data_IF_549241401668
#
_entry.id   IF_549241401668
#
_cell.length_a   1.000
_cell.length_b   1.000
_cell.length_c   1.000
_cell.angle_alpha   90.00
_cell.angle_beta   90.00
_cell.angle_gamma   90.00
#
_symmetry.space_group_name_H-M   'P 1'
#
loop_
_entity.id
_entity.type
_entity.pdbx_description
1 polymer ?
#
# COMPACT_ATOMS: atom_id res chain seq x y z
N UNK A 1 8.64 -21.76 58.04
CA UNK A 1 9.34 -21.16 56.89
C UNK A 1 8.25 -19.99 56.27
N UNK A 2 8.33 -18.91 56.79
CA UNK A 2 7.40 -17.28 56.17
C UNK A 2 8.01 -17.45 54.77
N UNK A 3 7.00 -17.12 53.62
CA UNK A 3 7.22 -16.54 52.75
C UNK A 3 7.06 -14.55 52.97
N UNK A 4 8.16 -13.91 52.94
CA UNK A 4 8.25 -12.66 51.96
C UNK A 4 7.68 -12.25 51.31
N UNK A 5 6.30 -11.94 51.37
CA UNK A 5 5.37 -10.97 50.42
C UNK A 5 6.43 -9.54 50.20
N UNK A 6 7.48 -9.44 49.28
CA UNK A 6 7.69 -8.53 48.90
C UNK A 6 6.69 -7.11 48.97
N UNK A 7 6.05 -6.39 49.44
CA UNK A 7 5.91 -5.16 49.28
C UNK A 7 6.50 -4.27 47.72
N UNK A 8 5.88 -3.99 46.74
CA UNK A 8 6.71 -2.71 45.79
C UNK A 8 5.70 -2.06 46.19
N UNK A 9 7.19 -0.58 46.75
CA UNK A 9 6.91 0.12 46.99
C UNK A 9 6.53 1.56 45.42
N UNK A 10 5.11 1.24 45.75
CA UNK A 10 4.92 2.50 44.48
C UNK A 10 5.75 3.87 45.15
N UNK A 11 6.37 4.19 44.08
CA UNK A 11 7.07 5.48 44.31
C UNK A 11 6.07 6.62 43.63
N UNK A 12 5.58 7.25 44.46
CA UNK A 12 4.71 8.85 43.80
C UNK A 12 5.87 9.15 42.47
N UNK A 13 5.14 9.47 41.54
CA UNK A 13 5.95 10.30 40.95
C UNK A 13 6.51 11.51 40.68
N UNK A 14 8.01 11.97 40.31
CA UNK A 14 8.06 13.09 41.11
C UNK A 14 7.51 14.49 40.18
N UNK A 15 7.31 15.27 40.48
CA UNK A 15 6.67 16.87 39.40
C UNK A 15 7.31 17.11 38.72
N UNK A 16 6.93 16.81 37.67
CA UNK A 16 7.17 17.80 36.37
C UNK A 16 7.23 16.37 35.11
N UNK A 17 7.63 14.75 35.48
CA UNK A 17 7.88 13.64 34.50
C UNK A 17 6.18 13.98 33.96
N UNK A 18 6.05 14.23 32.33
CA UNK A 18 4.73 13.87 32.08
C UNK A 18 4.30 12.51 31.46
N UNK A 19 2.94 11.88 31.57
CA UNK A 19 2.24 11.07 31.56
C UNK A 19 2.35 10.26 30.82
N UNK A 20 2.93 10.24 29.64
CA UNK A 20 3.44 9.43 28.65
C UNK A 20 4.43 8.66 29.56
N UNK A 21 5.68 9.21 30.10
CA UNK A 21 6.98 8.50 30.51
C UNK A 21 6.83 7.94 31.63
N UNK A 22 5.51 8.36 32.83
CA UNK A 22 5.10 7.88 33.56
C UNK A 22 4.96 6.18 33.78
N UNK A 23 3.48 6.36 32.21
CA UNK A 23 2.67 5.03 32.34
C UNK A 23 3.41 4.19 31.47
N UNK A 24 4.57 4.51 30.72
CA UNK A 24 5.93 3.65 30.31
C UNK A 24 7.00 3.09 31.21
N UNK A 25 7.04 3.87 31.85
CA UNK A 25 7.94 3.00 33.31
C UNK A 25 6.90 2.33 34.13
N UNK A 26 5.64 2.17 34.00
CA UNK A 26 4.89 1.52 35.32
C UNK A 26 4.98 0.25 34.10
N UNK A 27 4.27 0.36 32.90
CA UNK A 27 4.11 -0.87 32.05
C UNK A 27 5.65 -1.80 31.63
N UNK A 28 6.56 -0.81 31.89
CA UNK A 28 8.19 -1.52 31.53
C UNK A 28 7.91 -2.19 32.78
N UNK A 29 7.99 -2.11 33.82
CA UNK A 29 8.12 -2.50 35.04
C UNK A 29 7.44 -4.10 35.23
N UNK A 30 6.34 -4.03 34.26
CA UNK A 30 5.01 -4.90 34.12
C UNK A 30 5.23 -6.15 33.03
N UNK A 31 6.78 -5.92 32.37
CA UNK A 31 6.69 -6.53 31.02
C UNK A 31 5.88 -6.01 29.95
N UNK A 32 5.20 -5.15 30.13
CA UNK A 32 3.89 -4.34 29.01
C UNK A 32 4.95 -4.02 27.90
N UNK A 33 5.23 -4.26 26.89
CA UNK A 33 5.81 -3.79 25.69
C UNK A 33 4.85 -3.18 24.10
N UNK A 34 3.77 -3.99 24.33
CA UNK A 34 2.51 -3.00 23.80
C UNK A 34 1.29 -2.93 25.11
N UNK A 35 1.17 -1.97 25.20
CA UNK A 35 -0.11 -1.95 26.02
C UNK A 35 -1.25 -2.08 25.30
N UNK A 36 -2.75 -2.35 25.31
CA UNK A 36 -3.82 -2.66 25.05
C UNK A 36 -4.54 -1.44 25.81
N UNK A 37 -5.68 -1.19 25.76
CA UNK A 37 -6.56 -0.10 26.09
C UNK A 37 -6.95 -0.48 27.87
N UNK A 38 -6.70 -1.75 28.58
CA UNK A 38 -7.19 -2.02 29.62
C UNK A 38 -5.84 -1.50 30.55
N UNK A 39 -4.59 -1.82 29.73
CA UNK A 39 -3.14 -1.79 30.63
C UNK A 39 -3.00 -0.33 30.48
N UNK A 40 -3.67 0.46 29.85
CA UNK A 40 -3.33 1.97 29.92
C UNK A 40 -4.52 2.47 30.69
N UNK A 41 -5.31 2.35 30.59
CA UNK A 41 -6.32 2.32 31.79
C UNK A 41 -6.16 2.46 32.89
N UNK A 42 -5.63 1.04 33.45
CA UNK A 42 -4.75 0.66 34.28
C UNK A 42 -4.15 1.42 35.19
N UNK A 43 -3.03 1.32 34.47
CA UNK A 43 -1.51 2.18 34.52
C UNK A 43 -2.40 3.82 34.96
N UNK A 44 -3.16 4.24 34.16
CA UNK A 44 -3.63 5.63 34.50
C UNK A 44 -4.77 5.67 35.64
N UNK A 45 -5.44 4.64 36.30
CA UNK A 45 -5.88 4.36 37.25
C UNK A 45 -5.15 4.46 38.95
N UNK A 46 -3.67 3.47 38.36
CA UNK A 46 -2.80 4.00 39.35
C UNK A 46 -2.10 5.47 39.86
N UNK A 47 -1.91 6.95 39.12
CA UNK A 47 -1.67 7.78 38.79
C UNK A 47 -2.98 8.54 39.41
N UNK A 48 -4.18 8.21 39.56
CA UNK A 48 -5.27 9.10 39.46
C UNK A 48 -5.80 9.73 38.64
N UNK A 49 -5.33 9.67 36.74
CA UNK A 49 -5.48 9.87 35.78
C UNK A 49 -6.26 9.11 35.33
N UNK A 50 -6.88 8.86 35.64
CA UNK A 50 -7.93 8.02 34.56
C UNK A 50 -9.24 8.72 33.97
N UNK A 51 -8.55 8.82 32.71
CA UNK A 51 -10.07 9.26 31.71
C UNK A 51 -9.91 8.80 29.93
N UNK A 52 -10.87 9.11 29.57
CA UNK A 52 -10.82 8.53 28.36
C UNK A 52 -10.06 9.30 27.67
N UNK A 53 -9.97 10.79 27.45
CA UNK A 53 -8.82 11.25 27.06
C UNK A 53 -7.65 10.75 27.12
N UNK A 54 -7.48 10.84 28.30
CA UNK A 54 -6.00 10.50 28.37
C UNK A 54 -5.61 8.80 27.93
N UNK A 55 -6.57 7.90 28.31
CA UNK A 55 -6.35 6.92 27.25
C UNK A 55 -6.31 7.05 26.03
N UNK A 56 -7.02 7.94 24.94
CA UNK A 56 -6.44 8.16 23.90
C UNK A 56 -5.93 8.56 23.46
N UNK A 57 -5.01 9.78 24.11
CA UNK A 57 -3.92 10.48 23.81
C UNK A 57 -2.41 9.62 24.36
N UNK A 58 -2.48 8.65 25.24
CA UNK A 58 -1.25 7.94 25.28
C UNK A 58 -1.56 6.10 24.22
N UNK A 59 -3.04 5.87 23.53
CA UNK A 59 -2.77 5.16 22.36
C UNK A 59 -2.31 5.87 21.09
N UNK A 60 -2.67 6.88 21.30
CA UNK A 60 -1.70 7.66 19.73
C UNK A 60 -0.56 7.70 20.25
N UNK A 61 -0.19 7.60 21.27
CA UNK A 61 1.49 8.05 21.79
C UNK A 61 2.25 6.78 21.19
N UNK A 62 1.98 5.76 21.88
CA UNK A 62 2.02 4.07 21.71
C UNK A 62 2.08 3.94 20.23
N UNK A 63 1.09 4.13 19.90
CA UNK A 63 1.05 3.67 18.62
C UNK A 63 2.20 4.31 17.30
N UNK A 64 2.57 5.16 18.00
CA UNK A 64 3.82 6.22 17.51
C UNK A 64 3.16 7.79 16.37
N UNK A 65 1.85 7.65 16.58
CA UNK A 65 1.57 8.31 15.67
C UNK A 65 1.71 10.33 16.17
N UNK A 66 1.54 9.88 17.67
CA UNK A 66 1.27 11.41 18.59
C UNK A 66 0.45 12.49 17.82
N UNK A 67 0.54 13.66 17.77
CA UNK A 67 -0.66 14.66 17.37
C UNK A 67 -0.43 14.09 15.80
N UNK A 68 -0.23 13.54 14.64
CA UNK A 68 -0.28 13.22 13.22
C UNK A 68 -1.71 12.20 13.22
N UNK A 69 -1.96 11.44 14.67
CA UNK A 69 -3.34 11.18 14.72
C UNK A 69 -4.38 11.73 14.50
N UNK A 70 -4.19 13.11 14.76
CA UNK A 70 -5.15 14.00 14.79
C UNK A 70 -6.26 14.30 13.47
N UNK A 71 -4.85 14.76 12.48
CA UNK A 71 -5.93 14.65 11.40
C UNK A 71 -6.40 13.32 10.39
N UNK A 72 -5.94 12.11 10.70
CA UNK A 72 -6.20 10.59 10.64
C UNK A 72 -7.33 10.12 11.05
N UNK A 73 -8.39 10.74 11.72
CA UNK A 73 -9.86 10.51 12.08
C UNK A 73 -10.40 10.63 11.55
N UNK A 74 -10.17 11.66 10.22
CA UNK A 74 -11.01 11.96 9.31
C UNK A 74 -10.95 11.08 8.10
N UNK A 75 -12.00 10.28 7.93
CA UNK A 75 -12.20 9.05 7.18
C UNK A 75 -12.04 9.53 5.26
N UNK A 76 -12.03 11.03 5.40
CA UNK A 76 -11.72 11.07 4.30
C UNK A 76 -10.25 11.68 3.95
N UNK A 77 -9.13 11.79 4.53
CA UNK A 77 -7.97 11.96 4.72
C UNK A 77 -6.75 11.12 3.89
N UNK A 78 -6.72 11.06 2.86
CA UNK A 78 -5.78 10.35 2.21
C UNK A 78 -4.36 10.00 2.71
N UNK A 79 -3.75 11.03 2.50
CA UNK A 79 -2.38 11.64 2.84
C UNK A 79 -2.20 12.83 4.12
N UNK A 80 -1.30 12.86 4.91
CA UNK A 80 -0.70 13.38 6.06
C UNK A 80 0.64 14.18 5.85
N UNK A 81 1.18 15.07 5.94
CA UNK A 81 2.64 15.51 6.26
C UNK A 81 3.14 16.74 7.09
N UNK A 82 3.87 16.03 7.68
CA UNK A 82 4.47 16.89 8.80
C UNK A 82 6.27 17.37 8.10
N UNK A 83 6.34 18.89 7.98
CA UNK A 83 7.17 19.68 7.25
C UNK A 83 8.09 19.81 8.54
N UNK A 84 9.34 20.48 8.24
CA UNK A 84 10.70 20.27 8.70
C UNK A 84 10.24 21.62 9.28
N UNK A 85 9.45 22.50 8.93
CA UNK A 85 8.79 23.97 9.88
C UNK A 85 8.29 23.35 11.31
N UNK A 86 8.06 22.46 11.02
CA UNK A 86 6.69 21.47 12.26
C UNK A 86 5.28 21.76 11.52
N UNK A 87 5.20 22.39 10.24
CA UNK A 87 3.83 22.81 10.00
C UNK A 87 3.23 21.33 9.66
N UNK A 88 1.79 21.08 10.35
CA UNK A 88 0.86 19.75 9.49
C UNK A 88 -0.24 19.98 8.23
N UNK A 89 -0.52 19.11 7.15
CA UNK A 89 -0.88 19.32 6.20
C UNK A 89 -1.43 17.72 5.73
N UNK A 90 -2.90 18.24 5.30
CA UNK A 90 -3.98 17.05 5.21
C UNK A 90 -4.30 16.95 3.75
N UNK A 91 -4.40 15.55 2.67
CA UNK A 91 -4.80 15.94 1.48
C UNK A 91 -6.42 14.71 2.11
N UNK A 92 -7.59 15.59 1.35
CA UNK A 92 -8.48 14.95 1.22
C UNK A 92 -9.51 14.28 0.45
N UNK A 93 -8.55 14.16 -0.72
CA UNK A 93 -8.72 14.23 -2.51
C UNK A 93 -8.49 15.33 -3.03
N UNK A 94 -8.57 16.34 -2.12
CA UNK A 94 -8.77 18.10 -3.12
C UNK A 94 -7.31 18.37 -3.16
N UNK A 95 -6.13 17.71 -2.59
CA UNK A 95 -4.85 18.50 -2.50
C UNK A 95 -4.76 18.87 -1.13
N UNK A 96 -3.45 19.08 -0.62
CA UNK A 96 -3.07 19.57 0.53
C UNK A 96 -3.45 20.73 1.22
N UNK A 97 -3.91 20.59 2.50
CA UNK A 97 -4.26 21.74 3.01
C UNK A 97 -3.72 22.01 4.19
N UNK A 98 -3.36 22.89 4.81
CA UNK A 98 -3.11 22.97 6.43
C UNK A 98 -3.73 22.47 7.18
N UNK A 99 -3.38 21.69 8.41
CA UNK A 99 -4.11 21.25 9.53
C UNK A 99 -4.11 22.84 11.07
N UNK A 100 -5.24 23.24 10.71
CA UNK A 100 -4.88 24.43 11.98
C UNK A 100 -5.20 23.46 13.21
N UNK A 101 -3.73 24.44 14.04
CA UNK A 101 -4.04 24.19 15.35
C UNK A 101 -2.99 22.61 15.72
N UNK A 102 -2.33 22.03 14.74
CA UNK A 102 -1.59 20.95 14.78
C UNK A 102 -0.22 21.54 14.79
N UNK A 103 0.60 22.06 15.10
CA UNK A 103 1.85 22.12 14.95
C UNK A 103 2.90 21.29 16.22
N UNK A 104 3.87 20.92 15.34
CA UNK A 104 4.95 20.07 15.92
C UNK A 104 6.43 20.49 15.97
N UNK A 105 7.21 20.27 17.34
CA UNK A 105 8.45 20.95 17.52
C UNK A 105 9.38 20.07 16.89
N UNK A 106 10.47 20.65 16.40
CA UNK A 106 11.72 20.06 16.00
C UNK A 106 12.04 18.50 16.85
N UNK A 107 12.36 18.70 17.99
CA UNK A 107 12.92 17.79 18.84
C UNK A 107 11.47 16.67 18.40
N UNK A 108 10.33 16.96 18.92
CA UNK A 108 9.06 15.68 18.47
C UNK A 108 9.14 15.39 17.39
N UNK A 109 9.28 16.13 16.43
CA UNK A 109 9.29 15.60 15.02
C UNK A 109 10.34 14.45 14.46
N UNK A 110 11.41 14.76 15.15
CA UNK A 110 12.04 13.91 15.13
C UNK A 110 12.21 12.50 16.44
N UNK A 111 11.89 12.80 16.73
CA UNK A 111 11.31 11.44 18.25
C UNK A 111 10.06 10.55 17.62
N UNK A 112 9.00 11.71 16.78
CA UNK A 112 7.80 11.12 16.05
C UNK A 112 8.82 10.06 15.06
N UNK A 113 10.08 10.84 13.95
CA UNK A 113 10.01 10.15 12.88
C UNK A 113 11.32 9.06 13.51
N UNK A 114 12.20 8.83 14.56
CA UNK A 114 12.25 7.70 15.06
C UNK A 114 11.86 6.40 15.42
N UNK A 115 10.41 7.21 15.99
CA UNK A 115 9.27 6.45 16.82
C UNK A 115 8.55 5.14 15.58
N UNK A 116 8.48 5.74 14.74
CA UNK A 116 7.61 5.42 13.66
C UNK A 116 8.42 4.42 12.98
N UNK A 117 9.64 4.81 12.43
CA UNK A 117 10.40 3.92 11.70
C UNK A 117 10.80 2.15 12.87
N UNK A 118 10.85 2.38 14.05
CA UNK A 118 11.52 1.41 14.70
C UNK A 118 9.79 0.50 14.90
N UNK A 119 9.01 1.32 15.06
CA UNK A 119 7.33 0.25 14.96
C UNK A 119 7.16 -0.04 13.46
N UNK A 120 7.92 0.23 12.84
CA UNK A 120 8.39 -0.43 11.71
C UNK A 120 9.50 -1.40 11.07
N UNK A 121 9.81 -1.79 12.05
CA UNK A 121 11.36 -2.72 12.16
C UNK A 121 12.61 -2.04 11.13
N UNK A 122 12.27 -0.65 11.12
CA UNK A 122 13.42 0.24 10.12
C UNK A 122 14.46 0.88 11.14
N UNK A 123 15.49 1.33 10.97
CA UNK A 123 16.49 1.74 11.64
C UNK A 123 16.55 3.18 11.09
N UNK A 124 16.55 4.42 11.73
CA UNK A 124 16.59 6.61 11.33
C UNK A 124 17.59 6.47 12.21
N UNK A 125 18.51 6.91 11.90
CA UNK A 125 19.93 7.43 12.32
C UNK A 125 20.50 8.41 11.72
N UNK A 126 21.12 8.95 11.91
CA UNK A 126 22.44 9.94 10.97
C UNK A 126 23.30 9.46 9.73
N UNK A 127 23.52 8.25 10.04
CA UNK A 127 24.01 7.08 8.99
C UNK A 127 22.94 6.64 8.03
N UNK A 128 21.46 6.42 8.67
CA UNK A 128 20.53 6.37 7.30
C UNK A 128 19.57 7.15 7.64
N UNK A 129 19.43 8.47 7.41
CA UNK A 129 18.57 9.44 7.62
C UNK A 129 16.99 9.65 7.26
N UNK A 130 16.51 8.10 6.57
CA UNK A 130 15.31 8.16 5.95
C UNK A 130 14.87 6.68 6.04
N UNK A 131 13.86 6.35 6.47
CA UNK A 131 13.09 4.99 6.34
C UNK A 131 11.63 4.93 5.98
N UNK A 132 11.27 4.00 4.82
CA UNK A 132 9.38 3.38 4.67
C UNK A 132 9.34 2.37 5.91
N UNK A 133 8.02 2.26 5.78
CA UNK A 133 7.92 0.86 6.20
C UNK A 133 6.34 1.16 6.16
N UNK A 134 5.39 0.21 7.51
CA UNK A 134 4.16 0.25 7.08
C UNK A 134 3.56 -0.22 9.04
N UNK A 135 2.80 0.91 9.31
CA UNK A 135 2.39 0.68 10.95
C UNK A 135 1.14 0.04 10.74
N UNK A 136 0.80 -0.77 11.04
CA UNK A 136 -0.54 -1.73 11.16
C UNK A 136 -1.18 -2.06 12.62
N UNK A 137 -0.66 -1.79 13.65
CA UNK A 137 -0.69 -1.76 14.72
C UNK A 137 -1.66 -0.03 15.07
N UNK A 138 -2.80 0.48 14.55
CA UNK A 138 -3.27 1.74 14.66
C UNK A 138 -4.25 2.16 15.76
N UNK A 139 -4.40 3.46 16.72
CA UNK A 139 -5.69 3.98 17.27
C UNK A 139 -6.63 3.73 17.10
N UNK A 140 -7.75 3.04 17.61
CA UNK A 140 -9.08 2.86 17.44
C UNK A 140 -9.90 3.61 16.52
N UNK A 141 -9.35 5.05 16.80
CA UNK A 141 -10.05 5.89 16.14
C UNK A 141 -9.31 6.79 14.58
N UNK A 142 -8.47 5.87 14.13
CA UNK A 142 -8.30 6.33 12.94
C UNK A 142 -8.53 5.03 12.14
N UNK A 143 -9.36 5.54 11.18
CA UNK A 143 -10.64 4.97 10.10
C UNK A 143 -9.19 4.28 8.76
N UNK A 144 -8.21 3.60 9.44
CA UNK A 144 -7.40 2.82 8.16
C UNK A 144 -7.00 1.66 8.53
N UNK A 145 -6.47 0.68 7.80
CA UNK A 145 -6.09 -0.48 8.17
C UNK A 145 -4.66 -0.95 8.39
N UNK A 146 -4.27 0.35 7.99
CA UNK A 146 -2.65 0.33 7.73
C UNK A 146 -2.44 1.96 7.70
N UNK A 147 -1.10 2.53 7.95
CA UNK A 147 -0.57 3.97 7.38
C UNK A 147 1.02 3.34 6.83
N UNK A 148 1.27 3.34 5.40
CA UNK A 148 2.05 3.87 4.83
C UNK A 148 3.06 4.82 5.36
N UNK A 149 4.47 4.87 5.97
CA UNK A 149 4.91 6.09 6.66
C UNK A 149 6.25 5.69 5.87
N UNK A 150 6.67 7.42 5.21
CA UNK A 150 8.23 7.72 4.73
C UNK A 150 8.40 8.71 6.11
N UNK A 151 10.13 8.53 6.45
CA UNK A 151 10.48 9.52 7.19
C UNK A 151 12.13 9.80 6.80
N UNK A 152 12.41 11.66 7.11
CA UNK A 152 13.24 12.13 6.94
C UNK A 152 14.09 12.65 7.96
N UNK A 153 15.40 12.48 8.48
CA UNK A 153 15.85 13.34 9.45
C UNK A 153 16.48 14.42 8.86
N UNK A 154 16.55 15.59 9.90
CA UNK A 154 17.62 16.61 9.44
C UNK A 154 19.25 16.42 9.91
N UNK A 155 19.95 16.34 9.42
CA UNK A 155 20.18 16.56 7.37
C UNK A 155 19.79 15.01 6.64
N UNK A 156 19.63 14.80 6.07
CA UNK A 156 19.40 15.91 4.63
C UNK A 156 18.11 16.62 4.90
N UNK A 157 17.26 16.87 5.34
CA UNK A 157 15.85 17.70 5.46
C UNK A 157 16.42 18.97 6.32
N UNK A 158 16.37 20.09 5.03
CA UNK A 158 17.06 21.30 5.70
C UNK A 158 16.27 22.15 6.35
N UNK A 159 15.29 21.93 6.94
CA UNK A 159 14.55 22.77 7.49
C UNK A 159 13.90 22.48 8.91
N UNK A 160 14.29 20.35 9.32
CA UNK A 160 14.17 19.67 9.91
C UNK A 160 13.62 18.31 9.84
N UNK A 161 13.32 17.61 10.66
CA UNK A 161 12.20 16.41 9.99
C UNK A 161 11.32 16.19 9.44
N UNK A 162 11.03 15.55 8.58
CA UNK A 162 10.10 15.22 8.10
C UNK A 162 9.24 14.17 8.05
N UNK A 163 8.00 13.86 8.10
CA UNK A 163 7.03 12.29 7.62
C UNK A 163 6.35 12.46 6.74
N UNK A 164 5.91 11.47 6.00
CA UNK A 164 5.14 11.67 5.46
C UNK A 164 4.08 10.42 5.72
N UNK A 165 2.70 10.26 5.85
CA UNK A 165 1.85 9.26 6.07
C UNK A 165 0.52 9.03 5.29
N UNK A 166 0.35 7.70 4.34
CA UNK A 166 -0.45 7.79 3.47
C UNK A 166 -0.94 6.82 4.14
N UNK A 167 -2.79 6.72 4.14
CA UNK A 167 -3.53 6.10 5.05
C UNK A 167 -4.30 4.82 3.89
N UNK A 168 -3.87 3.63 4.50
CA UNK A 168 -4.02 2.66 3.59
C UNK A 168 -5.53 2.38 4.17
N UNK A 169 -6.47 2.83 3.68
CA UNK A 169 -7.99 2.30 3.73
C UNK A 169 -8.33 0.79 3.25
N UNK A 170 -8.89 0.05 4.52
CA UNK A 170 -9.53 -0.90 4.10
C UNK A 170 -10.80 -0.88 3.70
N UNK A 171 -11.27 -0.53 2.10
CA UNK A 171 -12.70 -0.71 1.76
C UNK A 171 -12.27 -2.04 1.13
N UNK A 172 -13.80 -2.66 1.36
CA UNK A 172 -13.68 -4.01 0.64
C UNK A 172 -13.74 -3.77 -0.77
N UNK A 173 -12.55 -3.55 -1.30
CA UNK A 173 -12.68 -3.24 -2.96
C UNK A 173 -13.08 -3.92 -4.17
N UNK A 174 -14.75 -4.01 -3.97
CA UNK A 174 -15.64 -4.72 -4.71
C UNK A 174 -16.05 -4.46 -5.98
N UNK A 175 -16.25 -4.95 -7.33
CA UNK A 175 -16.17 -4.46 -8.39
C UNK A 175 -17.51 -4.16 -8.17
N UNK A 176 -18.35 -4.37 -7.34
CA UNK A 176 -20.08 -3.56 -6.91
C UNK A 176 -19.39 -1.99 -6.29
N UNK A 177 -19.15 -2.05 -5.78
CA UNK A 177 -18.40 -0.94 -4.92
C UNK A 177 -17.56 0.53 -5.84
N UNK A 178 -17.19 -0.26 -7.07
CA UNK A 178 -16.42 0.50 -7.72
C UNK A 178 -17.66 1.04 -8.69
N UNK A 179 -18.71 -0.16 -8.81
CA UNK A 179 -19.70 0.57 -10.32
C UNK A 179 -20.19 1.99 -9.41
N UNK A 180 -20.65 1.55 -8.07
CA UNK A 180 -21.50 2.53 -7.46
C UNK A 180 -20.29 3.96 -7.34
N UNK A 181 -19.30 3.79 -6.87
CA UNK A 181 -18.12 5.03 -7.18
C UNK A 181 -18.15 5.69 -8.65
N UNK A 182 -18.44 5.16 -9.55
CA UNK A 182 -18.34 5.81 -11.13
C UNK A 182 -17.37 5.35 -11.61
N UNK A 183 -16.81 4.38 -11.39
CA UNK A 183 -15.33 3.68 -12.03
C UNK A 183 -15.82 2.77 -13.29
N UNK A 184 -16.74 2.40 -13.09
CA UNK A 184 -17.43 1.24 -13.96
C UNK A 184 -18.94 1.97 -14.21
N UNK A 185 -19.44 0.89 -15.11
CA UNK A 185 -20.97 0.81 -15.39
C UNK A 185 -21.31 -0.82 -15.27
N UNK A 186 -21.97 -1.02 -14.50
CA UNK A 186 -22.88 -2.61 -14.44
C UNK A 186 -22.31 -3.38 -15.37
N UNK A 187 -22.31 -3.16 -16.92
CA UNK A 187 -22.45 -3.69 -18.33
C UNK A 187 -20.63 -4.09 -18.00
N UNK A 188 -19.58 -3.05 -17.66
CA UNK A 188 -18.33 -2.79 -17.72
C UNK A 188 -18.06 -4.01 -17.08
N UNK A 189 -18.66 -4.05 -15.62
CA UNK A 189 -18.13 -4.89 -14.35
C UNK A 189 -18.46 -5.97 -14.68
N UNK A 190 -19.75 -6.48 -15.72
CA UNK A 190 -20.09 -8.12 -16.04
C UNK A 190 -19.29 -8.37 -16.84
N UNK A 191 -18.67 -7.22 -17.32
CA UNK A 191 -17.61 -7.72 -18.78
C UNK A 191 -15.63 -8.25 -18.07
N UNK A 192 -15.83 -6.74 -16.98
CA UNK A 192 -14.47 -7.37 -15.97
C UNK A 192 -14.89 -8.63 -15.76
N UNK A 193 -15.93 -9.31 -14.56
CA UNK A 193 -15.72 -10.39 -13.88
C UNK A 193 -15.67 -11.87 -15.22
N UNK A 194 -16.69 -11.74 -16.77
CA UNK A 194 -16.20 -12.49 -18.23
C UNK A 194 -14.39 -12.88 -17.91
N UNK A 195 -13.68 -11.41 -18.09
CA UNK A 195 -12.00 -11.53 -18.39
C UNK A 195 -11.62 -12.52 -17.22
N UNK A 196 -11.83 -12.30 -15.96
CA UNK A 196 -11.60 -12.65 -14.61
C UNK A 196 -11.67 -14.48 -15.14
N UNK A 197 -13.03 -14.92 -14.83
CA UNK A 197 -13.24 -16.09 -15.12
C UNK A 197 -12.45 -16.78 -16.11
N UNK A 198 -12.55 -16.30 -17.67
CA UNK A 198 -11.87 -16.56 -18.95
C UNK A 198 -10.43 -16.80 -18.03
N UNK A 199 -9.50 -16.82 -17.32
CA UNK A 199 -8.64 -16.54 -16.69
C UNK A 199 -7.59 -15.34 -18.23
N UNK A 200 -7.81 -14.63 -18.37
CA UNK A 200 -7.27 -13.51 -19.30
C UNK A 200 -6.06 -12.81 -18.09
N UNK A 201 -4.76 -12.70 -18.79
CA UNK A 201 -3.82 -11.84 -17.95
C UNK A 201 -3.96 -10.47 -18.25
N UNK A 202 -3.74 -9.83 -17.30
CA UNK A 202 -4.47 -8.70 -17.30
C UNK A 202 -3.54 -7.70 -16.23
N UNK A 203 -3.41 -6.32 -17.49
CA UNK A 203 -2.44 -5.33 -17.17
C UNK A 203 -3.11 -4.16 -16.81
N UNK A 204 -2.88 -3.46 -16.11
CA UNK A 204 -4.04 -2.10 -15.31
C UNK A 204 -2.75 -1.35 -15.49
N UNK A 205 -3.10 -0.54 -16.47
CA UNK A 205 -2.54 0.96 -16.67
C UNK A 205 -3.18 2.09 -15.84
N UNK A 206 -2.32 2.97 -15.84
CA UNK A 206 -3.47 4.82 -15.02
C UNK A 206 -2.01 5.34 -14.74
N UNK A 207 -2.09 6.80 -14.51
CA UNK A 207 -0.99 7.66 -13.48
C UNK A 207 -1.04 7.53 -12.17
N UNK A 208 -0.35 8.33 -11.37
CA UNK A 208 -0.64 8.12 -9.57
C UNK A 208 -2.09 8.41 -9.59
N UNK A 209 -2.49 7.47 -8.49
CA UNK A 209 -4.01 7.89 -7.60
C UNK A 209 -5.44 7.89 -8.45
N UNK A 210 -4.60 6.69 -9.95
CA UNK A 210 -6.13 6.98 -10.69
C UNK A 210 -6.83 5.85 -10.37
N UNK A 211 -6.52 4.89 -9.44
CA UNK A 211 -7.00 4.00 -8.69
C UNK A 211 -6.96 2.24 -9.71
N UNK A 212 -5.46 2.28 -9.66
CA UNK A 212 -5.08 0.55 -10.14
C UNK A 212 -5.22 -0.75 -9.54
N UNK A 213 -4.47 -0.03 -8.34
CA UNK A 213 -4.26 -1.04 -6.75
C UNK A 213 -5.76 -1.57 -6.51
N UNK A 214 -7.05 -0.71 -6.30
CA UNK A 214 -8.24 -0.76 -5.96
C UNK A 214 -9.14 -1.44 -7.21
N UNK A 215 -9.02 -1.23 -8.27
CA UNK A 215 -9.20 -1.86 -9.07
C UNK A 215 -8.98 -3.63 -9.73
N UNK A 216 -7.34 -3.75 -9.50
CA UNK A 216 -6.87 -4.34 -9.26
C UNK A 216 -7.27 -5.45 -8.31
N UNK A 217 -7.29 -5.53 -6.91
CA UNK A 217 -8.01 -5.77 -5.84
C UNK A 217 -9.55 -6.29 -5.92
N UNK A 218 -10.27 -5.34 -6.48
CA UNK A 218 -11.67 -5.47 -6.91
C UNK A 218 -11.55 -7.11 -7.83
N UNK A 219 -10.65 -6.58 -8.85
CA UNK A 219 -10.91 -7.97 -9.82
C UNK A 219 -10.67 -9.15 -9.29
N UNK A 220 -9.59 -9.50 -8.39
CA UNK A 220 -9.14 -10.42 -7.73
C UNK A 220 -10.29 -10.76 -6.69
N UNK A 221 -10.92 -10.27 -6.21
CA UNK A 221 -11.64 -10.74 -5.28
C UNK A 221 -13.07 -11.62 -5.90
N UNK A 222 -12.99 -11.32 -7.44
CA UNK A 222 -14.23 -11.78 -8.43
C UNK A 222 -13.20 -13.11 -8.95
N UNK A 223 -12.04 -13.82 -8.40
CA UNK A 223 -11.65 -14.77 -8.39
C UNK A 223 -12.09 -16.37 -7.84
N UNK A 224 -12.51 -17.44 -8.38
CA UNK A 224 -13.10 -18.70 -7.60
C UNK A 224 -11.57 -18.88 -6.31
N UNK A 225 -12.54 -18.98 -5.40
CA UNK A 225 -12.19 -19.34 -4.13
C UNK A 225 -10.95 -20.78 -3.98
N UNK A 226 -11.20 -21.38 -4.40
CA UNK A 226 -10.27 -22.70 -4.93
C UNK A 226 -8.76 -22.40 -5.83
N UNK A 227 -8.59 -21.36 -6.27
CA UNK A 227 -7.62 -20.29 -6.62
C UNK A 227 -6.90 -19.97 -5.70
N UNK A 228 -5.38 -20.25 -5.88
CA UNK A 228 -4.23 -19.86 -4.75
C UNK A 228 -3.75 -18.78 -5.84
N UNK A 229 -3.86 -17.14 -4.98
CA UNK A 229 -3.37 -16.01 -5.39
C UNK A 229 -1.79 -15.94 -4.54
N UNK A 230 -1.07 -15.53 -5.50
CA UNK A 230 0.36 -15.29 -5.04
C UNK A 230 0.74 -13.82 -5.38
N UNK A 231 0.83 -12.72 -4.33
CA UNK A 231 0.80 -11.43 -4.72
C UNK A 231 2.28 -10.73 -4.11
N UNK A 232 2.57 -10.34 -4.97
CA UNK A 232 3.93 -9.63 -4.74
C UNK A 232 4.44 -8.19 -5.01
N UNK A 233 4.48 -7.30 -3.96
CA UNK A 233 4.87 -6.00 -3.82
C UNK A 233 6.03 -5.43 -3.15
N UNK A 234 6.19 -4.17 -3.46
CA UNK A 234 7.40 -3.39 -2.26
C UNK A 234 6.63 -3.21 -1.15
N UNK A 235 6.03 -3.18 -1.25
CA UNK A 235 5.21 -2.56 0.22
C UNK A 235 3.42 -3.15 -0.06
N UNK A 236 3.23 -4.31 0.98
CA UNK A 236 2.10 -4.59 0.51
C UNK A 236 0.91 -3.39 1.14
N UNK A 237 0.25 -3.37 -0.14
CA UNK A 237 -1.13 -2.64 -0.33
C UNK A 237 -2.13 -3.22 -0.70
N UNK A 238 -2.20 -3.69 -1.25
CA UNK A 238 -3.61 -4.85 -1.86
C UNK A 238 -3.90 -5.62 -0.97
N UNK A 239 -5.35 -5.35 -0.39
CA UNK A 239 -6.59 -5.86 0.22
C UNK A 239 -7.54 -6.61 -0.40
N UNK A 240 -7.76 -7.81 -0.54
CA UNK A 240 -7.96 -8.60 -1.36
C UNK A 240 -8.90 -9.46 -0.33
N UNK A 241 -10.17 -9.19 -1.16
CA UNK A 241 -11.47 -10.09 -0.28
C UNK A 241 -11.25 -11.57 -1.13
N UNK A 242 -10.24 -12.46 -0.43
CA UNK A 242 -10.41 -13.78 -1.11
C UNK A 242 -9.36 -14.43 0.26
N UNK A 243 -10.22 -16.02 0.31
CA UNK A 243 -9.50 -16.68 1.35
C UNK A 243 -8.39 -16.96 0.85
N UNK A 244 -7.99 -17.44 -0.20
CA UNK A 244 -6.40 -17.85 -0.42
C UNK A 244 -5.31 -17.18 -1.22
N UNK A 245 -5.02 -15.76 -0.52
CA UNK A 245 -4.22 -14.94 -0.95
C UNK A 245 -2.54 -15.38 0.35
N UNK A 246 -1.69 -15.47 -0.54
CA UNK A 246 0.00 -15.23 -0.06
C UNK A 246 0.28 -13.82 -0.76
N UNK A 247 0.20 -13.31 0.20
CA UNK A 247 1.55 -11.69 0.49
C UNK A 247 2.96 -12.06 0.40
N UNK A 248 3.68 -11.69 -0.84
CA UNK A 248 4.69 -11.36 -0.43
C UNK A 248 5.71 -10.31 -0.83
N UNK A 249 6.43 -9.21 0.23
CA UNK A 249 6.93 -8.28 0.24
C UNK A 249 8.31 -8.35 -0.08
N UNK A 250 9.11 -7.51 -0.80
CA UNK A 250 9.93 -6.90 -0.51
C UNK A 250 10.88 -6.60 0.45
N UNK A 251 11.95 -6.96 0.83
CA UNK A 251 12.89 -6.50 2.31
C UNK A 251 13.94 -5.97 1.68
N UNK A 252 13.95 -4.75 2.17
CA UNK A 252 15.36 -3.70 2.14
C UNK A 252 16.87 -4.43 2.61
N UNK A 253 18.16 -4.27 2.76
CA UNK A 253 19.28 -5.05 2.67
C UNK A 253 19.09 -3.93 4.24
N UNK A 254 19.92 -4.67 5.01
CA UNK A 254 20.34 -3.96 6.32
C UNK A 254 21.23 -2.76 6.17
N UNK A 255 22.12 -2.49 6.95
CA UNK A 255 22.95 -1.21 6.83
C UNK A 255 24.07 -1.50 6.22
N UNK A 256 24.81 -3.18 6.00
CA UNK A 256 25.75 -3.73 5.40
C UNK A 256 25.48 -4.41 4.12
N UNK A 257 24.10 -3.82 3.50
CA UNK A 257 23.55 -4.54 2.34
C UNK A 257 23.31 -5.99 2.22
N UNK A 258 23.12 -6.44 3.38
CA UNK A 258 22.99 -8.15 3.92
C UNK A 258 21.54 -7.94 3.92
N UNK A 259 20.59 -9.27 3.49
CA UNK A 259 19.59 -9.64 3.99
C UNK A 259 18.66 -9.01 2.85
N UNK A 260 18.90 -7.99 1.78
CA UNK A 260 17.69 -7.48 0.66
C UNK A 260 17.18 -8.86 -0.35
N UNK A 261 15.70 -8.37 -0.45
CA UNK A 261 14.91 -9.72 -1.42
C UNK A 261 14.06 -8.60 -2.14
N UNK A 262 14.24 -8.89 -3.31
CA UNK A 262 14.13 -8.07 -4.64
C UNK A 262 12.67 -8.45 -5.10
N UNK A 263 12.17 -7.84 -5.55
CA UNK A 263 10.62 -8.27 -6.11
C UNK A 263 11.08 -9.56 -7.70
N UNK A 264 12.24 -9.03 -8.08
CA UNK A 264 12.49 -10.24 -9.51
C UNK A 264 12.88 -11.60 -8.45
N UNK A 265 13.69 -11.76 -7.04
CA UNK A 265 13.79 -12.81 -6.28
C UNK A 265 12.26 -13.55 -5.82
N UNK A 266 11.53 -12.38 -5.74
CA UNK A 266 9.98 -12.65 -5.01
C UNK A 266 9.14 -13.54 -6.45
N UNK A 267 9.37 -13.06 -7.60
CA UNK A 267 8.61 -13.43 -8.62
C UNK A 267 9.03 -15.07 -8.93
N UNK A 268 10.36 -15.18 -8.55
CA UNK A 268 11.19 -16.29 -9.22
C UNK A 268 10.71 -17.71 -7.95
N UNK A 269 10.52 -16.92 -6.75
CA UNK A 269 9.99 -17.88 -5.71
C UNK A 269 8.50 -18.12 -5.87
N UNK A 270 7.48 -17.29 -5.79
CA UNK A 270 5.92 -17.29 -6.42
C UNK A 270 5.91 -18.90 -7.38
N UNK A 271 6.76 -18.88 -8.27
CA UNK A 271 6.76 -19.88 -9.17
C UNK A 271 6.76 -21.16 -8.72
N UNK A 272 7.47 -21.46 -7.63
CA UNK A 272 7.70 -22.88 -6.68
C UNK A 272 6.63 -22.69 -5.70
N UNK A 273 5.68 -21.99 -5.54
CA UNK A 273 5.14 -22.06 -4.12
C UNK A 273 3.57 -22.71 -4.57
N UNK A 274 3.43 -23.41 -5.98
CA UNK A 274 1.87 -23.94 -6.97
C UNK A 274 0.80 -22.34 -6.91
N UNK A 275 1.41 -21.52 -7.37
CA UNK A 275 0.11 -20.54 -7.61
C UNK A 275 -0.59 -20.64 -9.04
N UNK A 276 -1.98 -20.36 -8.28
CA UNK A 276 -3.03 -20.57 -9.62
C UNK A 276 -2.74 -19.24 -10.20
N UNK A 277 -2.61 -18.27 -9.71
CA UNK A 277 -2.44 -16.75 -10.55
C UNK A 277 -1.06 -16.21 -9.68
N UNK A 278 -0.20 -15.19 -10.60
CA UNK A 278 0.74 -14.96 -9.76
C UNK A 278 0.30 -13.00 -9.78
N UNK A 279 0.46 -12.25 -8.82
CA UNK A 279 -0.19 -10.77 -8.76
C UNK A 279 1.24 -10.02 -9.09
N UNK A 280 1.83 -9.24 -9.89
CA UNK A 280 2.67 -7.92 -9.20
C UNK A 280 1.91 -6.88 -9.16
N UNK A 281 2.03 -5.97 -7.71
CA UNK A 281 1.24 -5.18 -7.30
C UNK A 281 1.46 -3.95 -8.39
N UNK A 282 2.66 -3.56 -8.46
CA UNK A 282 3.64 -2.84 -8.97
C UNK A 282 5.01 -3.27 -10.16
N UNK A 283 4.82 -2.85 -11.25
CA UNK A 283 5.73 -3.26 -12.15
C UNK A 283 6.47 -1.75 -12.57
N UNK A 284 8.17 -2.13 -11.85
CA UNK A 284 8.43 -1.18 -11.79
C UNK A 284 10.00 -0.73 -12.56
N UNK A 285 10.53 -2.49 -12.42
CA UNK A 285 12.08 -2.44 -13.08
C UNK A 285 11.94 -4.24 -13.79
N UNK A 286 13.27 -4.92 -13.19
CA UNK A 286 13.65 -6.05 -14.17
C UNK A 286 12.84 -7.40 -14.19
N UNK A 287 11.66 -7.23 -12.67
CA UNK A 287 10.37 -8.41 -12.60
C UNK A 287 10.13 -8.03 -13.77
N UNK A 288 9.53 -6.95 -14.50
CA UNK A 288 9.02 -7.64 -16.02
C UNK A 288 9.44 -8.78 -16.51
N UNK A 289 10.56 -8.90 -16.59
CA UNK A 289 11.12 -10.49 -17.79
C UNK A 289 10.18 -11.75 -16.99
N UNK A 290 10.44 -11.65 -15.90
CA UNK A 290 9.95 -13.04 -14.73
C UNK A 290 8.57 -12.85 -14.56
N UNK A 291 7.48 -11.93 -14.54
CA UNK A 291 6.54 -11.95 -14.89
C UNK A 291 6.09 -12.74 -15.96
N UNK A 292 6.62 -12.21 -17.05
CA UNK A 292 6.19 -12.27 -18.70
C UNK A 292 6.74 -14.06 -18.75
N UNK A 293 7.80 -14.65 -18.05
CA UNK A 293 7.71 -15.98 -18.04
C UNK A 293 6.59 -16.43 -17.49
N UNK A 294 6.16 -16.06 -16.80
CA UNK A 294 5.22 -16.79 -15.19
C UNK A 294 4.06 -16.74 -16.15
N UNK A 295 3.41 -15.34 -17.17
CA UNK A 295 2.28 -15.28 -18.04
C UNK A 295 2.44 -16.24 -19.01
N UNK A 296 3.57 -16.67 -19.75
CA UNK A 296 3.47 -17.21 -21.14
C UNK A 296 4.00 -18.69 -20.53
N UNK A 297 3.66 -19.20 -19.26
CA UNK A 297 3.98 -20.73 -19.05
C UNK A 297 3.33 -21.48 -17.84
N UNK A 298 2.29 -21.16 -18.37
CA UNK A 298 0.85 -21.93 -17.66
C UNK A 298 0.11 -21.26 -16.13
N UNK A 299 0.55 -19.76 -16.07
CA UNK A 299 -0.12 -19.11 -14.85
C UNK A 299 -1.08 -18.42 -15.43
N UNK A 300 -1.93 -18.95 -16.37
CA UNK A 300 -3.06 -18.08 -17.11
C UNK A 300 -4.15 -16.92 -16.05
N UNK A 301 -4.74 -16.06 -16.29
CA UNK A 301 -5.37 -15.59 -14.60
C UNK A 301 -4.32 -14.26 -13.80
N UNK A 302 -3.03 -14.47 -14.14
CA UNK A 302 -2.07 -13.77 -13.95
C UNK A 302 -2.22 -12.10 -14.09
N UNK A 303 -1.89 -11.28 -13.48
CA UNK A 303 -2.43 -9.90 -13.08
C UNK A 303 -0.91 -8.91 -12.93
N UNK A 304 -1.24 -7.44 -13.23
CA UNK A 304 0.34 -6.42 -12.86
C UNK A 304 -0.36 -5.26 -13.14
N UNK A 305 0.16 -4.22 -12.33
CA UNK A 305 0.04 -2.98 -12.07
C UNK A 305 0.81 -2.22 -13.40
N UNK A 306 1.21 -1.11 -14.15
CA UNK A 306 1.73 -0.61 -14.85
C UNK A 306 1.35 1.14 -14.95
N UNK A 307 2.62 1.65 -14.30
CA UNK A 307 2.31 3.32 -14.47
C UNK A 307 2.86 4.18 -16.01
N UNK A 308 1.61 4.61 -16.27
CA UNK A 308 1.48 4.89 -17.60
C UNK A 308 0.57 5.96 -17.48
N UNK A 309 0.52 7.42 -18.48
CA UNK A 309 -0.63 8.11 -18.06
C UNK A 309 -1.43 7.94 -18.92
N UNK A 310 -1.28 7.53 -20.23
CA UNK A 310 -1.51 7.18 -21.56
C UNK A 310 -1.49 5.96 -21.95
N UNK A 311 -2.97 4.84 -22.60
CA UNK A 311 -2.75 3.54 -22.80
C UNK A 311 -1.61 3.70 -24.06
N UNK A 312 -1.47 4.38 -24.83
CA UNK A 312 -0.80 4.14 -26.16
C UNK A 312 0.47 4.81 -25.62
N UNK A 313 1.48 4.81 -24.19
CA UNK A 313 2.58 4.92 -23.70
C UNK A 313 2.89 3.61 -22.52
N UNK A 314 2.02 2.71 -22.63
CA UNK A 314 2.07 1.20 -22.16
C UNK A 314 3.19 0.81 -22.97
N UNK A 315 3.34 0.04 -24.17
CA UNK A 315 4.31 -0.49 -24.61
C UNK A 315 5.48 0.25 -24.39
N UNK A 316 5.67 1.46 -24.62
CA UNK A 316 7.21 2.08 -24.37
C UNK A 316 7.46 1.67 -23.14
N UNK A 317 6.58 2.19 -22.27
CA UNK A 317 6.89 1.56 -20.75
C UNK A 317 7.64 0.08 -20.55
N UNK A 318 6.68 -0.92 -20.74
CA UNK A 318 7.36 -2.06 -21.13
C UNK A 318 8.55 -2.43 -22.07
N UNK A 319 8.79 -1.74 -22.76
CA UNK A 319 9.86 -1.74 -23.68
C UNK A 319 11.42 -1.25 -22.77
N UNK A 320 10.93 0.12 -22.31
CA UNK A 320 12.32 0.63 -21.02
C UNK A 320 12.36 -0.56 -20.02
N UNK A 321 11.23 -1.09 -18.77
CA UNK A 321 11.39 -2.31 -17.82
C UNK A 321 12.12 -3.02 -18.88
N UNK A 322 11.39 -3.76 -19.82
CA UNK A 322 12.21 -4.91 -20.32
C UNK A 322 13.87 -4.92 -21.01
N UNK A 323 14.42 -3.36 -21.58
CA UNK A 323 15.42 -3.63 -21.40
C UNK A 323 16.70 -2.93 -20.14
N UNK A 324 15.61 -2.92 -18.92
CA UNK A 324 16.30 -2.64 -17.51
C UNK A 324 16.81 -4.59 -16.92
N UNK A 325 16.11 -5.12 -17.49
CA UNK A 325 16.20 -6.83 -17.19
C UNK A 325 16.77 -7.29 -18.09
N UNK A 326 17.71 -6.68 -19.45
CA UNK A 326 18.71 -7.23 -20.35
C UNK A 326 17.66 -8.04 -21.94
N UNK A 327 16.25 -7.86 -22.21
CA UNK A 327 15.56 -8.60 -22.86
C UNK A 327 15.87 -7.96 -24.30
N UNK A 328 16.21 -8.50 -24.91
CA UNK A 328 15.81 -7.79 -26.60
C UNK A 328 14.29 -7.46 -27.36
N UNK A 329 14.59 -5.92 -27.71
CA UNK A 329 12.76 -5.83 -27.81
C UNK A 329 11.78 -6.48 -28.72
N UNK A 330 12.79 -7.26 -30.04
CA UNK A 330 11.94 -8.04 -30.79
C UNK A 330 11.16 -9.31 -30.05
N UNK A 331 12.06 -9.61 -28.79
CA UNK A 331 12.24 -10.80 -27.87
C UNK A 331 10.91 -10.20 -26.76
N UNK A 332 11.09 -9.39 -26.48
CA UNK A 332 10.66 -8.67 -25.49
C UNK A 332 8.63 -8.28 -26.01
N UNK A 333 8.40 -7.60 -27.27
CA UNK A 333 7.39 -7.42 -27.98
C UNK A 333 6.31 -8.84 -27.88
N UNK A 334 7.72 -9.97 -28.63
CA UNK A 334 6.22 -11.20 -28.23
C UNK A 334 6.34 -11.75 -27.19
N UNK A 335 6.53 -11.62 -26.48
CA UNK A 335 6.49 -11.74 -24.89
C UNK A 335 5.29 -11.01 -24.37
N UNK A 336 5.19 -10.12 -24.53
CA UNK A 336 3.96 -9.27 -24.20
C UNK A 336 3.15 -9.46 -24.94
N UNK A 337 3.11 -9.42 -26.13
CA UNK A 337 1.81 -9.72 -26.48
C UNK A 337 1.16 -11.11 -26.43
N UNK A 338 2.12 -12.37 -26.70
CA UNK A 338 1.63 -13.47 -26.22
C UNK A 338 1.16 -13.59 -24.64
N UNK A 339 1.80 -12.77 -23.54
CA UNK A 339 1.83 -12.78 -22.28
C UNK A 339 0.56 -12.48 -21.50
N UNK A 340 0.48 -10.79 -22.30
CA UNK A 340 -0.61 -10.29 -22.21
C UNK A 340 -2.03 -10.29 -22.52
N UNK A 341 -2.80 -10.74 -22.21
CA UNK A 341 -4.61 -10.65 -23.02
C UNK A 341 -5.07 -9.42 -23.43
N UNK A 342 -5.01 -8.55 -22.12
CA UNK A 342 -5.57 -7.59 -22.03
C UNK A 342 -5.46 -5.93 -21.10
N UNK A 343 -5.49 -4.99 -21.86
CA UNK A 343 -4.52 -4.21 -20.53
C UNK A 343 -5.81 -3.09 -20.50
N UNK A 344 -6.29 -3.15 -19.58
CA UNK A 344 -7.02 -2.15 -18.74
C UNK A 344 -6.58 -0.48 -18.22
N UNK A 345 -7.17 0.27 -18.70
CA UNK A 345 -6.55 2.03 -18.25
C UNK A 345 -7.59 2.69 -17.70
N UNK A 346 -6.81 3.01 -16.39
CA UNK A 346 -7.78 3.65 -15.10
C UNK A 346 -7.45 5.19 -15.24
N UNK A 347 -8.11 6.78 -15.41
CA UNK A 347 -7.70 7.56 -15.31
C UNK A 347 -8.54 8.41 -14.10
N UNK A 348 -7.71 9.47 -13.58
CA UNK A 348 -9.14 10.37 -13.20
C UNK A 348 -9.30 11.08 -14.25
N UNK A 349 -10.76 11.79 -14.20
CA UNK A 349 -11.49 12.95 -15.12
C UNK A 349 -11.88 13.65 -14.13
N UNK A 350 -12.61 14.90 -14.64
CA UNK A 350 -13.56 15.62 -14.30
C UNK A 350 -14.36 14.82 -13.43
N UNK A 351 -15.31 13.91 -13.85
CA UNK A 351 -15.98 13.20 -12.97
C UNK A 351 -15.76 12.04 -12.37
N UNK A 352 -14.20 12.17 -11.77
CA UNK A 352 -13.56 11.20 -10.54
C UNK A 352 -12.58 10.38 -10.89
N UNK A 353 -12.32 8.78 -10.37
CA UNK A 353 -11.80 7.85 -11.03
C UNK A 353 -12.83 6.80 -12.21
N UNK A 354 -12.27 6.30 -13.57
CA UNK A 354 -13.07 6.01 -14.15
C UNK A 354 -12.07 5.03 -14.94
N UNK A 355 -12.41 3.57 -15.35
CA UNK A 355 -12.01 2.89 -16.40
C UNK A 355 -12.12 3.53 -17.76
N UNK A 356 -11.28 3.33 -18.67
CA UNK A 356 -11.52 4.81 -19.61
C UNK A 356 -11.12 3.98 -21.04
N UNK A 357 -10.07 3.00 -20.99
CA UNK A 357 -9.83 2.21 -21.87
C UNK A 357 -10.07 0.88 -21.99
N UNK A 358 -10.61 -0.01 -22.90
CA UNK A 358 -9.89 -1.59 -23.03
C UNK A 358 -9.08 -1.80 -23.93
N UNK A 359 -8.03 -2.40 -24.33
CA UNK A 359 -7.03 -2.93 -25.01
C UNK A 359 -6.60 -4.06 -25.23
N UNK A 360 -5.80 -4.68 -26.25
CA UNK A 360 -5.05 -5.03 -26.40
C UNK A 360 -3.69 -5.01 -26.83
N UNK A 361 -2.55 -5.74 -26.97
CA UNK A 361 -1.26 -5.87 -27.34
C UNK A 361 -0.88 -6.55 -28.76
N UNK A 362 -0.66 -5.83 -29.65
CA UNK A 362 -0.46 -6.28 -31.22
C UNK A 362 0.46 -5.73 -31.41
N UNK A 363 1.12 -6.14 -32.51
CA UNK A 363 2.47 -5.86 -33.47
C UNK A 363 3.02 -6.67 -33.53
N UNK A 364 4.36 -6.92 -34.49
CA UNK A 364 5.14 -7.92 -34.74
C UNK A 364 6.63 -7.55 -33.95
N UNK A 365 7.17 -6.42 -34.96
CA UNK A 365 8.61 -5.93 -33.88
C UNK A 365 8.25 -4.78 -33.44
N UNK A 366 7.77 -4.41 -33.18
CA UNK A 366 6.99 -3.07 -31.75
C UNK A 366 5.28 -3.46 -31.56
N UNK A 367 5.52 -3.77 -30.29
CA UNK A 367 4.35 -3.34 -29.72
C UNK A 367 3.27 -2.02 -29.80
N UNK A 368 2.13 -2.45 -29.95
CA UNK A 368 1.54 -1.24 -30.04
C UNK A 368 -0.16 -1.58 -29.08
N UNK A 369 -0.81 -0.66 -28.37
CA UNK A 369 -2.35 -0.67 -28.02
C UNK A 369 -3.06 -0.84 -29.19
N UNK A 370 -3.84 -1.78 -29.51
CA UNK A 370 -5.23 -1.63 -30.06
C UNK A 370 -6.25 -1.41 -29.13
N UNK A 371 -6.86 -0.36 -29.67
CA UNK A 371 -8.15 0.43 -28.20
C UNK A 371 -9.64 -0.99 -28.66
N UNK A 372 -10.06 -1.38 -27.79
CA UNK A 372 -11.16 -2.18 -27.96
C UNK A 372 -12.07 -1.54 -27.99
N UNK A 373 -12.46 -0.81 -26.30
CA UNK A 373 -12.99 0.30 -25.71
C UNK A 373 -12.97 1.49 -25.38
N UNK A 374 -13.86 2.71 -25.36
CA UNK A 374 -13.55 3.71 -24.77
C UNK A 374 -14.56 4.19 -24.24
N UNK A 375 -14.21 4.79 -23.45
CA UNK A 375 -15.26 5.20 -22.18
C UNK A 375 -16.60 6.18 -23.06
N UNK A 376 -15.57 6.96 -24.27
CA UNK A 376 -16.80 8.13 -24.50
C UNK A 376 -17.04 7.59 -25.91
N UNK A 377 -16.42 6.87 -26.34
CA UNK A 377 -16.73 6.59 -28.15
C UNK A 377 -17.53 4.76 -28.38
N UNK A 378 -17.59 4.45 -27.10
CA UNK A 378 -17.69 3.16 -27.09
C UNK A 378 -16.96 1.89 -27.24
N UNK A 379 -17.83 0.39 -28.01
CA UNK A 379 -16.99 -0.12 -28.83
C UNK A 379 -16.06 0.20 -29.75
N UNK A 380 -14.34 -0.54 -29.97
CA UNK A 380 -14.35 0.26 -31.08
C UNK A 380 -14.10 -0.97 -32.05
N UNK A 381 -13.51 -2.08 -32.89
CA UNK A 381 -13.30 -2.64 -33.93
C UNK A 381 -12.14 -3.85 -32.95
N UNK A 382 -13.15 -4.74 -33.61
CA UNK A 382 -12.36 -6.07 -32.58
C UNK A 382 -12.90 -6.28 -31.08
N UNK A 383 -13.72 -5.84 -30.41
CA UNK A 383 -14.46 -5.71 -29.38
C UNK A 383 -15.62 -6.79 -29.27
N UNK A 384 -16.56 -7.23 -30.01
CA UNK A 384 -17.45 -8.19 -30.03
C UNK A 384 -16.38 -9.21 -30.63
N UNK A 385 -15.72 -9.53 -31.38
CA UNK A 385 -15.00 -10.76 -30.99
C UNK A 385 -13.99 -11.07 -30.21
N UNK A 386 -13.82 -10.04 -29.26
CA UNK A 386 -13.09 -10.30 -27.83
C UNK A 386 -13.84 -10.85 -26.87
N UNK A 387 -15.21 -9.66 -26.82
CA UNK A 387 -15.93 -10.52 -25.71
C UNK A 387 -16.90 -12.03 -26.51
N UNK A 388 -16.69 -12.36 -27.45
CA UNK A 388 -16.97 -13.85 -27.89
C UNK A 388 -16.17 -14.98 -27.48
N UNK A 389 -15.09 -14.39 -26.94
CA UNK A 389 -13.30 -15.39 -26.91
C UNK A 389 -13.69 -15.32 -25.55
N UNK A 390 -14.86 -14.61 -24.75
CA UNK A 390 -14.28 -14.51 -22.87
C UNK A 390 -15.36 -15.75 -22.84
N UNK A 391 -16.47 -16.54 -23.62
CA UNK A 391 -17.62 -16.79 -23.62
C UNK A 391 -18.63 -16.50 -22.87
#
# INVERSE_FOLDING_TARGET
MASRRKKSKHTQPEPGRGLLAIVRDDLAEQGISRPDEHDLSRSLHLIGKASVENVRTLQREFSGLGPLAEPLQDAQVTDVVLNGDGSVWADRGEGMQPVDGVRVSAETARDLAVRMATLCGERLDEARPFADGVLRELPPDVPAQAIRVHTLLAPPAAGGSCISLRAIKGQKNSLCALVQGGLASEEMASLLRRIVRARRNILISGGTGAGKTTLLAALLAEVAYDQRLLVVEDTPELLIDHPHVVALATRKGNAEGAGAISMTALVKQSLRMRPDRIVVGEIRGPEVADLLVALNTGHAGSAGTIHANDPASVPGRLEALGAMAGLDRIALTRQVIDGIDVVLHVARTEQGRRLTHIGRLVGDERARIEVLWHWHDGAGEGFEEFCDELG
#
